data_IF_598215807934
#
_entry.id   IF_598215807934
#
_cell.length_a   1.000
_cell.length_b   1.000
_cell.length_c   1.000
_cell.angle_alpha   90.00
_cell.angle_beta   90.00
_cell.angle_gamma   90.00
#
_symmetry.space_group_name_H-M   'P 1'
#
loop_
_entity.id
_entity.type
_entity.pdbx_description
1 polymer ?
#
# COMPACT_ATOMS: atom_id res chain seq x y z
N UNK A 1 9.92 8.26 32.83
CA UNK A 1 9.34 7.50 31.18
C UNK A 1 9.06 9.07 30.79
N UNK A 2 9.38 9.74 29.87
CA UNK A 2 9.12 11.22 28.86
C UNK A 2 8.19 10.86 28.10
N UNK A 3 7.28 11.42 28.68
CA UNK A 3 6.21 11.23 27.15
C UNK A 3 6.79 11.30 26.17
N UNK A 4 6.43 10.95 25.11
CA UNK A 4 6.76 10.80 23.52
C UNK A 4 5.49 11.66 23.00
N UNK A 5 5.68 13.29 22.50
CA UNK A 5 4.89 14.12 21.86
C UNK A 5 4.21 13.24 21.12
N UNK A 6 3.49 14.10 20.17
CA UNK A 6 2.21 13.43 19.62
C UNK A 6 3.04 13.60 17.68
N UNK A 7 3.97 14.58 17.89
CA UNK A 7 4.77 14.67 16.53
C UNK A 7 5.91 13.64 16.38
N UNK A 8 6.29 13.24 17.51
CA UNK A 8 7.58 12.07 17.68
C UNK A 8 6.64 10.74 16.96
N UNK A 9 5.30 10.23 17.78
CA UNK A 9 4.51 9.14 17.34
C UNK A 9 4.37 9.09 16.07
N UNK A 10 3.74 10.62 15.56
CA UNK A 10 3.39 10.69 14.00
C UNK A 10 4.58 10.29 12.82
N UNK A 11 5.47 11.15 13.55
CA UNK A 11 6.94 10.94 12.67
C UNK A 11 7.34 9.36 12.03
N UNK A 12 7.49 8.64 13.42
CA UNK A 12 7.57 7.11 13.34
C UNK A 12 6.25 6.40 12.83
N UNK A 13 5.42 7.02 12.75
CA UNK A 13 4.06 6.01 12.26
C UNK A 13 4.45 6.13 10.79
N UNK A 14 4.75 7.31 10.06
CA UNK A 14 4.99 7.63 8.91
C UNK A 14 6.60 6.79 8.44
N UNK A 15 7.25 6.44 8.67
CA UNK A 15 8.45 5.39 8.66
C UNK A 15 7.84 4.03 8.20
N UNK A 16 7.26 3.91 9.66
CA UNK A 16 7.00 2.48 9.57
C UNK A 16 5.25 1.85 8.57
N UNK A 17 4.21 2.53 8.14
CA UNK A 17 3.19 2.52 7.64
C UNK A 17 3.42 2.03 6.49
N UNK A 18 4.33 1.88 5.68
CA UNK A 18 4.28 1.14 4.36
C UNK A 18 4.63 -0.32 4.92
N UNK A 19 5.83 -0.60 5.58
CA UNK A 19 6.18 -1.77 5.63
C UNK A 19 5.13 -2.93 6.44
N UNK A 20 4.52 -1.98 7.27
CA UNK A 20 3.43 -2.51 7.82
C UNK A 20 2.32 -2.87 7.25
N UNK A 21 2.26 -1.81 6.73
CA UNK A 21 1.18 -2.30 5.53
C UNK A 21 1.09 -4.05 3.95
N UNK A 22 2.71 -3.28 3.77
CA UNK A 22 3.05 -4.88 2.92
C UNK A 22 2.95 -5.98 4.09
N UNK A 23 3.49 -5.95 5.46
CA UNK A 23 3.21 -7.00 5.84
C UNK A 23 2.00 -7.37 6.41
N UNK A 24 1.02 -6.71 6.29
CA UNK A 24 -0.37 -7.05 6.90
C UNK A 24 -0.77 -8.07 5.10
N UNK A 25 -0.67 -7.21 4.07
CA UNK A 25 -0.83 -7.54 2.73
C UNK A 25 -0.76 -9.14 2.61
N UNK A 26 0.97 -9.28 2.56
CA UNK A 26 0.83 -10.69 3.21
C UNK A 26 0.69 -11.86 3.90
N UNK A 27 0.20 -11.40 5.22
CA UNK A 27 -0.30 -12.21 6.30
C UNK A 27 -1.93 -12.36 6.11
N UNK A 28 -2.26 -11.33 4.98
CA UNK A 28 -3.71 -11.91 4.51
C UNK A 28 -3.74 -13.02 3.28
N UNK A 29 -2.56 -13.13 2.84
CA UNK A 29 -2.47 -14.04 1.77
C UNK A 29 -1.94 -13.51 0.24
N UNK A 30 -1.68 -11.92 -0.24
CA UNK A 30 -1.71 -11.46 -1.61
C UNK A 30 0.04 -11.87 -1.75
N UNK A 31 -0.22 -12.15 -2.88
CA UNK A 31 1.71 -11.80 -3.53
C UNK A 31 2.28 -10.70 -3.30
N UNK A 32 2.94 -10.28 -2.22
CA UNK A 32 3.72 -9.39 -2.15
C UNK A 32 5.45 -9.59 -2.16
N UNK A 33 5.86 -8.01 -2.29
CA UNK A 33 7.49 -8.28 -2.90
C UNK A 33 7.99 -7.44 -2.26
N UNK A 34 9.15 -6.99 -1.54
CA UNK A 34 9.61 -5.85 -0.85
C UNK A 34 9.74 -4.90 -2.20
N UNK A 35 9.91 -5.33 -2.79
CA UNK A 35 10.35 -4.24 -4.66
C UNK A 35 8.94 -3.49 -4.80
N UNK A 36 7.45 -3.81 -4.27
CA UNK A 36 5.89 -3.18 -4.09
C UNK A 36 6.22 -1.89 -3.12
N UNK A 37 6.92 -2.01 -2.85
CA UNK A 37 7.21 -0.77 -1.72
C UNK A 37 7.68 0.62 -2.84
N UNK A 38 8.71 0.13 -3.62
CA UNK A 38 9.54 0.99 -4.17
C UNK A 38 8.13 1.40 -5.33
N UNK A 39 7.73 0.85 -5.70
CA UNK A 39 6.05 1.21 -7.24
C UNK A 39 5.73 2.04 -6.38
N UNK A 40 5.72 3.03 -7.52
CA UNK A 40 4.87 4.44 -7.24
C UNK A 40 3.21 3.86 -7.43
N UNK A 41 2.95 4.42 -6.48
CA UNK A 41 0.66 4.30 -6.39
C UNK A 41 0.32 4.41 -8.08
N UNK A 42 -0.46 4.44 -8.52
CA UNK A 42 -0.66 4.35 -10.21
C UNK A 42 -1.66 5.66 -9.73
N UNK A 43 -1.84 6.50 -10.86
CA UNK A 43 -2.71 7.59 -10.83
C UNK A 43 -3.99 7.20 -11.10
N UNK A 44 -4.99 7.77 -10.55
CA UNK A 44 -6.22 7.78 -11.07
C UNK A 44 -7.00 7.35 -11.81
N UNK A 45 -6.32 7.76 -13.08
CA UNK A 45 -6.41 7.30 -14.71
C UNK A 45 -6.25 6.29 -14.58
N UNK A 46 -5.36 6.11 -14.37
CA UNK A 46 -3.91 4.74 -14.38
C UNK A 46 -5.00 3.17 -13.74
N UNK A 47 -5.63 3.75 -12.63
CA UNK A 47 -6.07 2.73 -11.85
C UNK A 47 -7.47 2.64 -12.78
N UNK A 48 -8.43 3.80 -12.99
CA UNK A 48 -9.27 3.54 -13.69
C UNK A 48 -9.47 2.79 -15.00
N UNK A 49 -8.43 2.97 -16.02
CA UNK A 49 -8.36 2.33 -17.30
C UNK A 49 -7.81 0.97 -16.85
N UNK A 50 -7.79 0.45 -15.85
CA UNK A 50 -7.05 -0.83 -15.55
C UNK A 50 -7.92 -1.84 -14.80
N UNK A 51 -9.15 -1.33 -13.95
CA UNK A 51 -10.29 -1.81 -13.94
C UNK A 51 -10.92 -2.17 -15.10
N UNK A 52 -11.23 -1.06 -15.86
CA UNK A 52 -12.32 -1.22 -16.91
C UNK A 52 -11.24 -2.52 -17.99
N UNK A 53 -10.30 -2.57 -18.28
CA UNK A 53 -10.08 -3.46 -19.42
C UNK A 53 -10.13 -5.00 -18.38
N UNK A 54 -9.92 -5.39 -16.80
CA UNK A 54 -10.15 -6.22 -16.29
C UNK A 54 -11.49 -6.57 -16.58
N UNK A 55 -12.26 -5.85 -16.06
CA UNK A 55 -14.04 -5.81 -16.43
C UNK A 55 -14.10 -6.51 -17.96
N UNK A 56 -13.45 -5.99 -19.12
CA UNK A 56 -13.83 -6.51 -20.31
C UNK A 56 -13.26 -7.37 -20.75
N UNK A 57 -12.26 -8.23 -20.00
CA UNK A 57 -11.14 -9.81 -20.20
C UNK A 57 -12.34 -10.34 -19.07
N UNK A 58 -13.28 -10.52 -18.07
CA UNK A 58 -13.85 -10.95 -17.60
C UNK A 58 -15.43 -11.10 -18.21
N UNK A 59 -15.16 -10.62 -19.11
CA UNK A 59 -16.74 -10.54 -19.97
C UNK A 59 -16.63 -11.99 -20.67
N UNK A 60 -17.68 -13.13 -20.49
CA UNK A 60 -17.18 -14.01 -21.65
C UNK A 60 -17.49 -14.06 -22.73
#
# INVERSE_FOLDING_TARGET
>A
MSELTFRQKSAHYEKMRRSNYLASLRLAGFDTSPTDLEKPLPTREEALAKYRQDKIQRQP
#
